data_IF_313742007747
#
_entry.id   IF_313742007747
#
_cell.length_a   1.000
_cell.length_b   1.000
_cell.length_c   1.000
_cell.angle_alpha   90.00
_cell.angle_beta   90.00
_cell.angle_gamma   90.00
#
_symmetry.space_group_name_H-M   'P 1'
#
loop_
_entity.id
_entity.type
_entity.pdbx_description
1 polymer ?
#
# COMPACT_ATOMS: atom_id res chain seq x y z
N UNK A 1 44.29 -2.17 72.65
CA UNK A 1 42.37 -1.93 72.86
C UNK A 1 42.37 -1.14 72.20
N UNK A 2 41.79 -0.88 70.61
CA UNK A 2 40.64 -0.01 70.02
C UNK A 2 39.76 -0.70 69.04
N UNK A 3 39.08 -1.56 69.28
CA UNK A 3 38.13 -2.49 68.70
C UNK A 3 37.58 -1.13 67.47
N UNK A 4 37.75 -1.24 65.97
CA UNK A 4 37.18 0.06 65.77
C UNK A 4 35.60 -1.20 64.29
N UNK A 5 35.01 -0.41 64.53
CA UNK A 5 33.42 -0.59 63.97
C UNK A 5 33.28 -1.56 62.65
N UNK A 6 31.96 -2.13 62.97
CA UNK A 6 31.52 -3.00 61.87
C UNK A 6 30.37 -2.18 60.79
N UNK A 7 30.23 -2.32 59.90
CA UNK A 7 29.09 -2.32 59.11
C UNK A 7 29.54 -2.68 57.62
N UNK A 8 28.90 -3.64 57.06
CA UNK A 8 28.04 -4.07 55.51
C UNK A 8 28.99 -3.84 54.21
N UNK A 9 29.46 -4.76 53.77
CA UNK A 9 28.66 -5.05 52.42
C UNK A 9 27.91 -6.26 52.00
N UNK A 10 26.28 -6.14 52.16
CA UNK A 10 25.60 -7.17 51.83
C UNK A 10 26.12 -7.99 50.27
N UNK A 11 25.82 -9.17 50.20
CA UNK A 11 25.64 -10.23 48.50
C UNK A 11 24.08 -9.60 48.40
N UNK A 12 24.81 -9.35 46.87
CA UNK A 12 23.65 -9.80 46.05
C UNK A 12 23.79 -10.01 44.96
N UNK A 13 23.28 -11.08 44.54
CA UNK A 13 23.94 -11.38 43.38
C UNK A 13 23.16 -11.27 42.03
N UNK A 14 23.75 -11.16 40.90
CA UNK A 14 23.11 -10.79 39.34
C UNK A 14 22.64 -12.01 38.99
N UNK A 15 21.14 -11.73 39.29
CA UNK A 15 20.01 -12.89 38.28
C UNK A 15 19.73 -12.27 37.06
N UNK A 16 20.45 -12.97 35.79
CA UNK A 16 20.12 -12.28 34.54
C UNK A 16 19.12 -13.35 34.15
N UNK A 17 18.19 -12.51 33.88
CA UNK A 17 17.23 -13.18 33.52
C UNK A 17 16.89 -13.09 31.45
N UNK A 18 17.00 -14.66 31.45
CA UNK A 18 16.69 -14.62 29.47
C UNK A 18 15.68 -14.91 29.16
N UNK A 19 15.20 -14.07 28.74
CA UNK A 19 13.80 -14.27 28.24
C UNK A 19 13.71 -14.33 25.96
N UNK A 20 13.28 -16.27 26.30
CA UNK A 20 13.83 -16.84 25.25
C UNK A 20 12.42 -16.90 25.04
N UNK A 21 11.53 -15.54 24.36
CA UNK A 21 10.35 -15.92 23.33
C UNK A 21 10.41 -16.65 22.28
N UNK A 22 10.59 -17.95 21.86
CA UNK A 22 9.98 -18.47 21.10
C UNK A 22 8.73 -18.28 20.51
N UNK A 23 8.18 -17.43 19.61
CA UNK A 23 6.83 -16.95 19.08
C UNK A 23 6.75 -18.26 17.53
N UNK A 24 5.74 -18.94 17.40
CA UNK A 24 4.89 -19.88 16.23
C UNK A 24 5.63 -18.90 15.52
N UNK A 25 6.42 -18.93 14.14
CA UNK A 25 6.30 -18.24 12.86
C UNK A 25 4.65 -18.55 12.82
N UNK A 26 3.80 -17.38 12.63
CA UNK A 26 2.55 -17.22 11.41
C UNK A 26 2.42 -18.22 10.68
N UNK A 27 2.10 -19.10 9.97
CA UNK A 27 2.33 -19.81 8.29
C UNK A 27 2.12 -18.65 7.87
N UNK A 28 2.88 -17.79 6.67
CA UNK A 28 2.91 -17.54 5.73
C UNK A 28 2.55 -18.28 4.21
N UNK A 29 2.13 -19.10 5.13
CA UNK A 29 1.85 -20.50 3.64
C UNK A 29 0.65 -20.08 2.96
N UNK A 30 0.27 -19.12 2.05
CA UNK A 30 -1.09 -18.95 1.52
C UNK A 30 -1.11 -17.12 1.00
N UNK A 31 0.01 -17.21 0.79
CA UNK A 31 -0.09 -15.56 -0.37
C UNK A 31 0.25 -16.63 -1.49
N UNK A 32 -0.87 -17.07 -2.19
CA UNK A 32 -1.54 -17.20 -3.34
C UNK A 32 -0.30 -16.36 -4.45
N UNK A 33 0.28 -17.35 -5.53
CA UNK A 33 1.24 -17.19 -6.44
C UNK A 33 0.47 -15.81 -7.28
N UNK A 34 1.58 -14.65 -6.85
CA UNK A 34 0.92 -13.34 -8.04
C UNK A 34 1.08 -13.52 -9.39
N UNK A 35 -0.10 -13.99 -10.14
CA UNK A 35 0.07 -13.91 -11.72
C UNK A 35 -1.00 -12.90 -11.87
N UNK A 36 -0.78 -11.82 -12.18
CA UNK A 36 -2.03 -10.79 -12.39
C UNK A 36 -2.29 -10.66 -14.44
N UNK A 37 -3.46 -10.97 -14.36
CA UNK A 37 -3.80 -10.49 -16.22
C UNK A 37 -4.45 -9.72 -15.81
N UNK A 38 -4.20 -8.42 -16.17
CA UNK A 38 -4.92 -7.09 -16.60
C UNK A 38 -5.66 -7.26 -17.52
N UNK A 39 -7.27 -7.14 -17.67
CA UNK A 39 -8.15 -6.63 -18.25
C UNK A 39 -8.24 -5.64 -18.67
N UNK A 40 -7.82 -5.15 -18.81
CA UNK A 40 -7.92 -3.29 -19.49
C UNK A 40 -7.94 -2.17 -18.16
N UNK A 41 -8.93 -1.15 -18.88
CA UNK A 41 -9.11 0.36 -17.92
C UNK A 41 -10.24 0.51 -19.00
N UNK A 42 -11.12 1.13 -18.39
CA UNK A 42 -12.35 1.89 -18.34
C UNK A 42 -12.41 3.67 -17.98
N UNK A 43 -12.13 4.67 -18.89
CA UNK A 43 -12.08 5.65 -18.20
C UNK A 43 -12.98 6.24 -18.31
N UNK A 44 -13.75 6.76 -17.47
CA UNK A 44 -15.01 7.95 -17.05
C UNK A 44 -14.70 9.14 -16.53
N UNK A 45 -15.04 10.31 -17.06
CA UNK A 45 -14.92 11.50 -16.34
C UNK A 45 -16.28 11.73 -15.72
N UNK A 46 -16.37 12.31 -14.92
CA UNK A 46 -17.37 12.13 -13.55
C UNK A 46 -17.94 13.94 -14.27
N UNK A 47 -17.37 14.52 -13.17
CA UNK A 47 -17.30 16.05 -13.65
C UNK A 47 -15.77 16.87 -13.59
N UNK A 48 -15.64 18.11 -13.81
CA UNK A 48 -14.60 18.66 -14.09
C UNK A 48 -12.82 18.27 -14.02
N UNK A 49 -12.41 17.55 -12.84
CA UNK A 49 -11.37 16.88 -12.66
C UNK A 49 -11.66 15.75 -11.89
N UNK A 50 -12.55 15.31 -11.54
CA UNK A 50 -13.24 13.83 -11.19
C UNK A 50 -13.37 13.11 -11.78
N UNK A 51 -12.36 12.18 -12.19
CA UNK A 51 -12.29 10.90 -12.64
C UNK A 51 -12.90 9.37 -12.17
N UNK A 52 -13.78 8.58 -12.85
CA UNK A 52 -13.58 6.81 -12.37
C UNK A 52 -12.69 5.91 -13.07
N UNK A 53 -11.67 5.30 -12.76
CA UNK A 53 -10.74 4.48 -13.74
C UNK A 53 -12.04 2.78 -12.68
N UNK A 54 -12.73 1.98 -13.99
CA UNK A 54 -13.19 0.54 -13.83
C UNK A 54 -11.85 -0.20 -14.30
N UNK A 55 -11.16 -1.10 -13.35
CA UNK A 55 -9.99 -1.48 -14.10
C UNK A 55 -10.77 -3.35 -13.42
N UNK A 56 -10.28 -3.96 -14.15
CA UNK A 56 -10.62 -5.31 -14.04
C UNK A 56 -9.25 -6.03 -14.44
N UNK A 57 -9.19 -7.77 -13.04
CA UNK A 57 -8.03 -7.80 -13.21
C UNK A 57 -8.17 -9.65 -13.01
N UNK A 58 -7.38 -10.62 -13.26
CA UNK A 58 -7.70 -11.93 -12.35
C UNK A 58 -6.40 -12.30 -11.59
N UNK A 59 -6.21 -13.03 -10.64
CA UNK A 59 -4.90 -13.22 -10.23
C UNK A 59 -4.34 -12.31 -9.11
N UNK A 60 -5.31 -11.29 -8.61
CA UNK A 60 -5.11 -10.60 -7.35
C UNK A 60 -5.54 -11.40 -6.14
N UNK A 61 -4.56 -11.08 -5.17
CA UNK A 61 -4.43 -11.67 -4.21
C UNK A 61 -5.22 -10.63 -3.20
N UNK A 62 -5.44 -9.88 -2.92
CA UNK A 62 -6.18 -8.74 -2.84
C UNK A 62 -6.60 -7.40 -3.07
N UNK A 63 -8.16 -6.78 -1.88
CA UNK A 63 -8.19 -5.28 -2.67
C UNK A 63 -6.88 -4.74 -3.13
N UNK A 64 -5.87 -4.78 -2.60
CA UNK A 64 -4.91 -3.73 -2.77
C UNK A 64 -4.38 -3.72 -4.20
N UNK A 65 -4.10 -5.31 -4.70
CA UNK A 65 -3.67 -5.53 -5.89
C UNK A 65 -4.49 -4.41 -6.90
N UNK A 66 -5.86 -4.31 -6.66
CA UNK A 66 -6.70 -3.79 -7.95
C UNK A 66 -6.79 -2.30 -7.67
N UNK A 67 -6.63 -1.92 -6.25
CA UNK A 67 -6.57 -0.48 -5.86
C UNK A 67 -4.79 0.03 -6.76
N UNK A 68 -3.74 -0.68 -6.70
CA UNK A 68 -3.00 -0.65 -7.24
C UNK A 68 -3.17 -0.36 -8.80
N UNK A 69 -3.65 -1.32 -9.32
CA UNK A 69 -4.01 -1.13 -10.58
C UNK A 69 -5.05 0.29 -11.00
N UNK A 70 -5.71 0.76 -10.14
CA UNK A 70 -6.72 1.82 -10.47
C UNK A 70 -5.93 3.02 -10.04
N UNK A 71 -4.60 3.11 -9.09
CA UNK A 71 -3.93 3.75 -9.20
C UNK A 71 -2.63 4.54 -10.36
N UNK A 72 -2.43 2.85 -11.31
CA UNK A 72 -1.92 3.27 -12.02
C UNK A 72 -2.05 3.99 -13.15
N UNK A 73 -3.63 3.46 -13.49
CA UNK A 73 -4.07 4.22 -14.42
C UNK A 73 -4.36 5.56 -14.13
N UNK A 74 -5.20 6.17 -12.55
CA UNK A 74 -5.19 7.58 -12.81
C UNK A 74 -3.79 8.35 -12.85
N UNK A 75 -2.47 8.04 -12.58
CA UNK A 75 -1.50 8.52 -12.46
C UNK A 75 -0.83 8.97 -13.91
N UNK A 76 -1.47 7.90 -14.87
CA UNK A 76 -0.51 8.14 -16.14
C UNK A 76 -1.92 8.60 -17.20
N UNK A 77 -3.36 8.95 -16.26
CA UNK A 77 -4.03 9.56 -17.35
C UNK A 77 -4.05 11.29 -16.75
N UNK A 78 -3.69 11.36 -15.62
CA UNK A 78 -3.20 12.76 -15.24
C UNK A 78 -1.83 13.61 -16.35
N UNK A 79 -0.87 12.41 -16.02
CA UNK A 79 -0.02 13.05 -16.82
C UNK A 79 -0.32 13.31 -18.60
N UNK A 80 -1.43 12.65 -19.05
CA UNK A 80 -2.12 12.53 -20.26
C UNK A 80 -2.50 13.81 -20.52
N UNK A 81 -3.52 14.24 -19.31
CA UNK A 81 -3.73 15.71 -19.16
C UNK A 81 -3.29 16.98 -18.91
N UNK A 82 -1.97 16.66 -19.04
CA UNK A 82 -0.86 17.15 -18.84
C UNK A 82 -0.87 17.67 -17.29
N UNK A 83 -1.37 17.54 -16.60
CA UNK A 83 -1.51 17.19 -14.83
C UNK A 83 0.02 16.47 -13.93
N UNK A 84 0.39 16.91 -12.90
CA UNK A 84 2.01 16.54 -12.23
C UNK A 84 0.97 15.74 -11.17
N UNK A 85 -0.79 15.29 -10.67
CA UNK A 85 -0.64 14.95 -9.06
C UNK A 85 -2.19 14.57 -9.66
N UNK A 86 -2.38 13.28 -8.56
CA UNK A 86 -3.82 12.55 -8.59
C UNK A 86 -3.99 12.75 -7.02
N UNK A 87 -5.15 12.70 -6.51
CA UNK A 87 -5.41 12.52 -4.99
C UNK A 87 -6.72 11.19 -4.84
N UNK A 88 -6.46 10.05 -4.50
CA UNK A 88 -7.54 9.19 -3.94
C UNK A 88 -8.53 9.54 -3.89
N UNK A 89 -9.95 9.38 -3.95
CA UNK A 89 -11.46 9.61 -3.14
C UNK A 89 -11.74 8.57 -2.82
N UNK A 90 -11.95 7.35 -3.71
CA UNK A 90 -12.35 5.95 -3.25
C UNK A 90 -12.16 5.13 -4.15
N UNK A 91 -12.03 3.43 -3.71
CA UNK A 91 -11.97 2.37 -4.84
C UNK A 91 -13.08 1.24 -4.05
N UNK A 92 -13.70 1.04 -4.63
CA UNK A 92 -14.48 0.44 -4.53
C UNK A 92 -14.57 -1.56 -5.17
N UNK A 93 -13.80 -2.61 -4.62
CA UNK A 93 -13.65 -3.82 -4.84
C UNK A 93 -14.70 -4.91 -5.10
N UNK A 94 -14.80 -5.45 -6.45
CA UNK A 94 -15.73 -6.49 -5.95
C UNK A 94 -14.95 -7.50 -7.18
N UNK A 95 -15.11 -8.75 -6.29
CA UNK A 95 -14.84 -10.16 -6.90
C UNK A 95 -16.36 -11.00 -7.75
N UNK A 96 -16.18 -11.53 -8.99
CA UNK A 96 -17.22 -12.86 -9.13
C UNK A 96 -16.52 -13.88 -10.28
N UNK A 97 -16.05 -14.72 -9.08
CA UNK A 97 -15.42 -15.88 -9.84
C UNK A 97 -14.03 -15.35 -9.64
N UNK A 98 -13.34 -15.85 -10.82
CA UNK A 98 -11.69 -15.07 -10.39
C UNK A 98 -11.19 -14.20 -10.94
N UNK A 99 -12.27 -12.97 -11.76
CA UNK A 99 -12.11 -11.93 -11.80
C UNK A 99 -12.61 -11.00 -10.85
N UNK A 100 -11.73 -9.88 -10.53
CA UNK A 100 -12.12 -9.09 -9.40
C UNK A 100 -12.11 -7.56 -10.48
N UNK A 101 -12.90 -6.96 -9.89
CA UNK A 101 -13.29 -5.28 -10.70
C UNK A 101 -13.31 -4.33 -9.91
N UNK A 102 -12.73 -3.05 -9.75
CA UNK A 102 -12.18 -1.90 -9.02
C UNK A 102 -13.01 -0.90 -9.58
N UNK A 103 -13.79 -0.01 -9.23
CA UNK A 103 -14.20 1.74 -9.50
C UNK A 103 -13.32 2.46 -8.42
N UNK A 104 -12.14 2.91 -9.43
CA UNK A 104 -11.19 3.74 -8.14
C UNK A 104 -11.43 4.98 -9.19
N UNK A 105 -12.09 6.11 -7.85
CA UNK A 105 -12.15 7.45 -8.16
C UNK A 105 -10.98 8.33 -8.16
N UNK A 106 -10.71 9.32 -8.31
CA UNK A 106 -9.19 10.61 -8.37
C UNK A 106 -9.61 11.53 -8.70
N UNK A 107 -9.23 12.92 -7.94
CA UNK A 107 -9.67 13.77 -8.50
C UNK A 107 -7.26 13.97 -9.49
N UNK A 108 -7.94 14.42 -10.47
CA UNK A 108 -6.07 14.80 -11.13
C UNK A 108 -6.20 16.33 -10.90
N UNK A 109 -5.02 16.82 -10.93
CA UNK A 109 -4.39 17.83 -10.41
C UNK A 109 -3.42 19.01 -11.01
N UNK A 110 -3.19 19.85 -11.83
CA UNK A 110 -1.83 20.56 -12.10
C UNK A 110 -0.86 20.48 -10.88
N UNK A 111 -1.15 21.47 -9.82
CA UNK A 111 -0.87 21.63 -8.29
C UNK A 111 -0.90 20.70 -7.41
N UNK A 112 -0.34 20.50 -5.82
CA UNK A 112 -0.67 19.80 -5.31
C UNK A 112 -1.75 19.51 -4.35
N UNK A 113 -2.94 18.57 -4.99
CA UNK A 113 -3.76 19.05 -4.12
C UNK A 113 -4.14 18.92 -2.40
N UNK A 114 -4.62 19.38 -2.06
CA UNK A 114 -5.16 19.57 -0.50
C UNK A 114 -5.80 17.98 -0.37
N UNK A 115 -5.53 17.26 1.16
CA UNK A 115 -5.92 15.99 1.53
C UNK A 115 -5.35 15.15 1.68
N UNK A 116 -5.49 14.00 2.04
CA UNK A 116 -4.45 13.07 2.12
C UNK A 116 -4.72 12.00 1.25
N UNK A 117 -3.68 11.10 1.19
CA UNK A 117 -3.37 9.77 -0.44
C UNK A 117 -3.12 11.09 -1.65
N UNK A 118 -2.48 11.78 -1.65
CA UNK A 118 -1.81 12.52 -2.90
C UNK A 118 -0.97 11.98 -3.46
N UNK A 119 -1.22 11.76 -4.51
CA UNK A 119 -0.30 10.57 -5.27
C UNK A 119 0.41 11.33 -6.29
N UNK A 120 1.77 11.66 -6.63
CA UNK A 120 2.88 12.20 -7.86
C UNK A 120 2.60 11.43 -9.03
N UNK A 121 1.79 12.28 -10.28
CA UNK A 121 1.93 11.67 -11.43
C UNK A 121 3.30 10.60 -12.13
N UNK A 122 3.94 11.33 -11.89
CA UNK A 122 5.09 10.55 -13.04
C UNK A 122 5.76 9.89 -12.06
N UNK A 123 6.24 9.80 -10.82
CA UNK A 123 7.14 9.27 -9.60
C UNK A 123 6.14 7.50 -9.41
N UNK A 124 4.70 7.81 -10.02
CA UNK A 124 3.52 6.67 -9.74
C UNK A 124 3.98 5.76 -11.20
N UNK A 125 3.68 6.64 -12.21
CA UNK A 125 4.25 6.11 -13.27
C UNK A 125 5.61 4.82 -13.71
N UNK A 126 6.47 5.82 -13.36
CA UNK A 126 7.69 4.85 -12.81
C UNK A 126 7.65 3.73 -11.89
N UNK A 127 6.60 3.68 -11.14
CA UNK A 127 6.98 2.48 -10.11
C UNK A 127 5.95 1.50 -10.63
N UNK A 128 4.74 2.32 -11.00
CA UNK A 128 3.78 0.67 -11.81
C UNK A 128 4.49 0.17 -13.12
N UNK A 129 5.78 1.20 -13.99
CA UNK A 129 5.96 -0.16 -14.94
C UNK A 129 7.48 -0.84 -14.33
N UNK A 130 8.10 -0.67 -13.07
CA UNK A 130 8.77 -1.12 -12.28
C UNK A 130 8.25 -2.46 -11.78
N UNK A 131 6.78 -2.25 -11.66
CA UNK A 131 6.00 -3.39 -10.79
C UNK A 131 5.20 -4.17 -11.98
N UNK A 132 5.37 -3.95 -13.45
CA UNK A 132 4.45 -4.43 -14.75
C UNK A 132 3.35 -4.30 -14.18
N UNK A 133 3.00 -3.19 -13.73
CA UNK A 133 1.19 -2.98 -13.37
C UNK A 133 1.21 -1.56 -14.84
N UNK A 134 -0.09 -2.32 -15.70
CA UNK A 134 -0.19 -1.38 -17.04
C UNK A 134 -0.73 -0.34 -16.55
N UNK A 135 -0.66 1.27 -17.40
CA UNK A 135 -1.02 2.06 -16.48
C UNK A 135 -2.16 2.67 -17.93
N UNK A 136 -2.06 1.78 -19.16
CA UNK A 136 -2.90 2.57 -20.10
C UNK A 136 -3.67 1.27 -21.08
#
# INVERSE_FOLDING_TARGET
>A
MMARVAAHMARAGVAAAILSACAPAADVSSMGSFDPSYRGIETILLDGDLVNFRVAMQGARDNADVEAYGRCAAAQYALIRGFGFARHVRTTVAQRGEIWRGDAVYVISPALPKGLKTIDAEVTVRDCGSLGIPTV
#
